data_IF_031376496469
#
_entry.id   IF_031376496469
#
_cell.length_a   1.000
_cell.length_b   1.000
_cell.length_c   1.000
_cell.angle_alpha   90.00
_cell.angle_beta   90.00
_cell.angle_gamma   90.00
#
_symmetry.space_group_name_H-M   'P 1'
#
loop_
_entity.id
_entity.type
_entity.pdbx_description
1 polymer ?
#
# COMPACT_ATOMS: atom_id res chain seq x y z
N UNK A 1 15.53 13.25 -10.71
CA UNK A 1 15.58 12.70 -9.47
C UNK A 1 16.04 12.08 -9.38
N UNK A 2 16.72 11.11 -8.15
CA UNK A 2 17.66 10.44 -8.06
C UNK A 2 16.89 9.41 -7.15
N UNK A 3 17.05 8.08 -7.50
CA UNK A 3 16.04 6.47 -7.32
C UNK A 3 16.88 5.47 -6.76
N UNK A 4 16.89 4.78 -5.48
CA UNK A 4 17.80 4.11 -4.98
C UNK A 4 16.66 3.21 -3.85
N UNK A 5 16.48 2.09 -3.58
CA UNK A 5 15.87 1.07 -2.68
C UNK A 5 16.24 -0.33 -2.94
N UNK A 6 16.60 -0.72 -1.80
CA UNK A 6 17.25 -2.41 -1.75
C UNK A 6 16.29 -2.53 -0.79
N UNK A 7 16.02 -2.08 -0.05
CA UNK A 7 14.93 -2.65 1.75
C UNK A 7 13.80 -1.35 1.72
N UNK A 8 13.23 -2.10 2.80
CA UNK A 8 11.95 -1.25 3.10
C UNK A 8 12.72 -0.33 4.19
N UNK A 9 13.67 -0.96 5.30
CA UNK A 9 13.61 -0.25 6.39
C UNK A 9 14.88 1.19 6.71
N UNK A 10 15.45 1.10 5.88
CA UNK A 10 16.58 2.20 5.66
C UNK A 10 16.16 3.38 5.75
N UNK A 11 16.60 4.69 5.80
CA UNK A 11 16.04 6.05 5.79
C UNK A 11 15.39 6.26 4.76
N UNK A 12 13.97 6.64 4.49
CA UNK A 12 13.11 7.11 3.72
C UNK A 12 13.93 8.49 3.03
N UNK A 13 14.17 8.69 1.79
CA UNK A 13 14.55 10.27 1.06
C UNK A 13 13.57 10.68 0.61
N UNK A 14 12.74 9.80 -0.58
CA UNK A 14 11.75 10.45 -1.39
C UNK A 14 11.03 9.22 -1.73
N UNK A 15 9.55 9.58 -1.84
CA UNK A 15 8.12 8.56 -2.00
C UNK A 15 7.28 8.88 -2.62
N UNK A 16 6.78 8.33 -3.51
CA UNK A 16 5.36 8.43 -3.84
C UNK A 16 4.33 8.32 -2.98
N UNK A 17 3.43 9.42 -2.84
CA UNK A 17 2.30 9.22 -2.29
C UNK A 17 0.66 9.57 -2.63
N UNK A 18 0.08 8.69 -3.00
CA UNK A 18 -1.05 8.22 -3.80
C UNK A 18 -1.82 10.06 -3.61
N UNK A 19 -3.11 9.59 -4.78
CA UNK A 19 -4.13 10.89 -4.50
C UNK A 19 -5.30 10.67 -5.04
N UNK A 20 -6.22 11.25 -4.30
CA UNK A 20 -8.10 10.89 -5.35
C UNK A 20 -8.03 12.49 -5.47
N UNK A 21 -9.38 12.14 -6.46
CA UNK A 21 -10.49 13.38 -7.06
C UNK A 21 -10.38 14.33 -6.03
N UNK A 22 -10.29 15.81 -6.51
CA UNK A 22 -11.12 16.65 -5.41
C UNK A 22 -12.91 16.20 -5.27
N UNK A 23 -13.35 16.72 -4.52
CA UNK A 23 -15.27 16.55 -3.85
C UNK A 23 -15.54 16.93 -5.01
N UNK A 24 -15.14 17.67 -5.92
CA UNK A 24 -15.56 18.49 -7.05
C UNK A 24 -16.58 17.33 -8.22
N UNK A 25 -15.60 16.13 -8.11
CA UNK A 25 -15.41 15.14 -9.60
C UNK A 25 -17.04 14.89 -9.15
N UNK A 26 -17.89 14.83 -7.88
CA UNK A 26 -19.16 14.22 -8.13
C UNK A 26 -20.47 15.00 -7.67
N UNK A 27 -19.54 16.39 -8.68
CA UNK A 27 -20.56 17.50 -9.06
C UNK A 27 -21.61 17.17 -9.67
N UNK A 28 -21.60 16.05 -11.27
CA UNK A 28 -22.10 15.94 -11.91
C UNK A 28 -23.28 14.90 -11.51
N UNK A 29 -23.30 14.52 -10.32
CA UNK A 29 -24.33 13.61 -9.83
C UNK A 29 -25.43 14.88 -8.96
N UNK A 30 -26.84 14.15 -9.04
CA UNK A 30 -28.10 14.60 -8.20
C UNK A 30 -27.73 14.77 -7.09
N UNK A 31 -28.28 16.57 -6.54
CA UNK A 31 -28.21 15.84 -4.69
C UNK A 31 -28.93 14.69 -4.27
N UNK A 32 -28.34 14.55 -3.79
CA UNK A 32 -28.24 13.60 -2.32
C UNK A 32 -27.61 12.69 -1.99
N UNK A 33 -27.87 11.66 -0.99
CA UNK A 33 -27.06 10.82 -0.34
C UNK A 33 -25.65 10.45 -0.97
N UNK A 34 -26.01 9.73 -2.38
CA UNK A 34 -24.50 9.15 -3.04
C UNK A 34 -23.76 10.44 -3.15
N UNK A 35 -23.93 11.67 -3.39
CA UNK A 35 -23.48 13.39 -3.94
C UNK A 35 -22.59 12.97 -2.54
N UNK A 36 -23.24 13.13 -1.90
CA UNK A 36 -22.70 14.03 0.01
C UNK A 36 -21.83 12.82 0.30
N UNK A 37 -22.17 11.55 0.31
CA UNK A 37 -21.57 10.71 1.01
C UNK A 37 -20.11 10.49 -0.13
N UNK A 38 -20.34 10.38 -1.32
CA UNK A 38 -18.80 10.11 -1.68
C UNK A 38 -18.34 11.77 -1.86
N UNK A 39 -18.49 13.03 -1.63
CA UNK A 39 -17.97 14.01 -1.86
C UNK A 39 -17.31 13.98 -0.32
N UNK A 40 -17.43 13.25 0.92
CA UNK A 40 -17.13 13.43 1.64
C UNK A 40 -15.83 12.70 1.99
N UNK A 41 -16.01 10.83 1.53
CA UNK A 41 -14.78 10.34 1.33
C UNK A 41 -13.85 10.84 0.82
N UNK A 42 -13.99 11.15 -0.42
CA UNK A 42 -12.79 11.83 -0.94
C UNK A 42 -11.70 13.10 -0.30
N UNK A 43 -13.00 14.23 0.58
CA UNK A 43 -12.61 15.46 1.40
C UNK A 43 -12.23 14.43 2.28
N UNK A 44 -12.18 13.69 3.28
CA UNK A 44 -11.81 13.18 4.31
C UNK A 44 -10.80 12.39 3.53
N UNK A 45 -10.26 11.83 2.96
CA UNK A 45 -9.48 10.81 2.13
C UNK A 45 -8.20 12.09 1.81
N UNK A 46 -8.79 12.90 1.47
CA UNK A 46 -7.68 14.76 0.96
C UNK A 46 -6.90 14.88 2.34
N UNK A 47 -7.94 15.28 3.11
CA UNK A 47 -7.05 15.47 4.24
C UNK A 47 -6.18 14.49 5.04
N UNK A 48 -6.65 13.35 4.99
CA UNK A 48 -5.83 12.03 5.65
C UNK A 48 -4.46 12.08 5.04
N UNK A 49 -4.72 12.51 3.43
CA UNK A 49 -3.59 12.28 2.58
C UNK A 49 -2.62 13.44 3.40
N UNK A 50 -3.41 14.57 3.36
CA UNK A 50 -2.40 15.83 3.74
C UNK A 50 -1.88 15.72 4.90
N UNK A 51 -2.17 15.41 5.42
CA UNK A 51 -1.59 14.84 6.99
C UNK A 51 -0.79 13.82 6.93
N UNK A 52 -0.95 12.91 6.12
CA UNK A 52 0.82 12.01 5.96
C UNK A 52 1.73 12.76 5.26
N UNK A 53 1.46 13.38 4.12
CA UNK A 53 2.43 14.25 3.78
C UNK A 53 3.23 14.81 4.48
N UNK A 54 2.47 15.63 5.42
CA UNK A 54 2.96 16.62 6.44
C UNK A 54 4.17 16.17 7.63
N UNK A 55 3.45 14.52 8.25
CA UNK A 55 4.48 13.61 8.96
C UNK A 55 5.32 13.65 7.89
N UNK A 56 5.50 12.94 6.70
CA UNK A 56 6.52 12.33 6.60
C UNK A 56 7.50 13.68 5.90
N UNK A 57 6.99 14.67 5.77
CA UNK A 57 7.98 15.84 5.23
C UNK A 57 8.83 16.81 6.34
N UNK A 58 8.26 16.07 7.76
CA UNK A 58 8.90 16.57 9.03
C UNK A 58 10.26 15.54 9.48
N UNK A 59 10.48 14.74 8.81
CA UNK A 59 11.54 13.69 9.25
C UNK A 59 12.18 13.67 7.60
N UNK A 60 12.21 15.11 6.99
CA UNK A 60 12.87 15.36 5.77
C UNK A 60 12.55 14.61 4.59
N UNK A 61 11.84 14.11 4.50
CA UNK A 61 11.12 13.10 3.32
C UNK A 61 10.43 13.92 2.17
N UNK A 62 10.91 13.66 1.04
CA UNK A 62 10.65 14.32 -0.54
C UNK A 62 9.13 13.27 -0.80
N UNK A 63 7.95 13.95 -0.55
CA UNK A 63 6.62 13.75 -0.89
C UNK A 63 6.72 13.97 -2.20
N UNK A 64 5.91 13.08 -3.40
CA UNK A 64 5.67 13.40 -4.45
C UNK A 64 4.39 12.70 -5.20
N UNK A 65 3.46 13.38 -5.45
CA UNK A 65 2.05 13.62 -5.50
C UNK A 65 1.67 13.27 -6.82
N UNK A 66 1.32 12.28 -7.80
CA UNK A 66 0.03 11.80 -8.76
C UNK A 66 -0.46 13.08 -9.26
N UNK A 67 -0.45 13.57 -10.47
CA UNK A 67 -1.51 14.54 -10.73
C UNK A 67 -2.76 14.05 -11.27
N UNK A 68 -3.91 14.49 -10.60
CA UNK A 68 -5.32 13.79 -10.65
C UNK A 68 -5.88 15.53 -11.25
N UNK A 69 -6.80 15.07 -12.71
CA UNK A 69 -7.77 15.30 -13.04
C UNK A 69 -9.02 15.13 -12.48
N UNK A 70 -9.99 16.21 -11.66
CA UNK A 70 -10.73 16.14 -11.32
C UNK A 70 -12.16 16.50 -12.02
N UNK A 71 -12.05 16.44 -13.31
CA UNK A 71 -13.28 17.18 -14.37
C UNK A 71 -13.87 15.49 -14.71
N UNK A 72 -15.00 15.42 -14.38
CA UNK A 72 -16.06 13.87 -14.53
C UNK A 72 -15.76 13.86 -16.06
N UNK A 73 -15.31 12.89 -17.16
CA UNK A 73 -15.42 12.96 -18.29
C UNK A 73 -16.32 12.32 -19.15
N UNK A 74 -17.29 11.62 -17.99
CA UNK A 74 -18.47 10.40 -18.10
C UNK A 74 -18.24 8.81 -17.84
N UNK A 75 -17.29 8.39 -17.48
CA UNK A 75 -16.46 7.97 -16.79
C UNK A 75 -15.83 7.68 -15.28
N UNK A 76 -16.34 6.37 -14.71
CA UNK A 76 -15.27 6.12 -13.24
C UNK A 76 -14.33 5.67 -13.63
N UNK A 77 -12.69 6.60 -13.43
CA UNK A 77 -11.75 6.04 -13.13
C UNK A 77 -11.38 5.53 -11.79
N UNK A 78 -10.53 4.48 -11.33
CA UNK A 78 -9.97 4.44 -10.01
C UNK A 78 -9.22 5.59 -9.91
N UNK A 79 -9.23 6.66 -8.62
CA UNK A 79 -7.61 7.49 -8.39
C UNK A 79 -6.30 6.75 -8.62
N UNK A 80 -5.52 7.63 -8.73
CA UNK A 80 -3.73 7.09 -8.42
C UNK A 80 -3.61 6.99 -6.75
N UNK A 81 -4.32 6.31 -6.24
CA UNK A 81 -4.51 6.12 -4.93
C UNK A 81 -3.39 4.99 -4.46
N UNK A 82 -3.34 3.98 -5.20
CA UNK A 82 -2.44 2.82 -4.67
C UNK A 82 -1.03 3.13 -5.84
N UNK A 83 -0.09 4.18 -5.63
CA UNK A 83 1.33 4.21 -6.18
C UNK A 83 2.05 2.94 -6.30
N UNK A 84 2.15 1.65 -4.80
CA UNK A 84 2.90 0.61 -4.20
C UNK A 84 1.96 -0.53 -5.37
N UNK A 85 1.00 -0.51 -6.02
CA UNK A 85 0.60 -1.85 -6.89
C UNK A 85 0.75 -1.72 -8.29
N UNK A 86 1.27 -0.66 -8.77
CA UNK A 86 2.05 -0.07 -10.14
C UNK A 86 3.63 0.30 -10.14
N UNK A 87 3.94 0.61 -8.81
CA UNK A 87 5.35 0.57 -9.03
C UNK A 87 6.53 -0.32 -7.56
N UNK A 88 7.25 -0.48 -8.54
CA UNK A 88 8.65 -1.04 -7.73
C UNK A 88 10.06 -0.23 -8.02
N UNK A 89 10.69 0.64 -6.98
CA UNK A 89 12.15 0.64 -6.77
C UNK A 89 13.05 -0.40 -6.61
N UNK A 90 14.00 -0.75 -7.34
CA UNK A 90 15.07 -1.68 -6.67
C UNK A 90 16.39 -0.73 -7.35
N UNK A 91 17.33 -0.86 -6.60
CA UNK A 91 18.52 0.20 -7.00
C UNK A 91 17.59 1.13 -7.77
N UNK A 92 18.38 1.49 -8.86
CA UNK A 92 18.33 2.93 -9.81
C UNK A 92 17.38 2.54 -11.17
N UNK A 93 16.67 1.72 -10.99
CA UNK A 93 15.27 1.16 -11.54
C UNK A 93 14.08 1.46 -11.17
N UNK A 94 13.37 2.06 -11.88
CA UNK A 94 11.50 1.99 -11.40
C UNK A 94 10.99 1.09 -12.33
N UNK A 95 10.30 0.23 -12.02
CA UNK A 95 9.49 -1.08 -12.72
C UNK A 95 8.06 -0.10 -12.57
N UNK A 96 7.77 0.20 -13.62
CA UNK A 96 5.85 0.95 -13.88
C UNK A 96 5.06 -0.51 -14.54
N UNK A 97 4.28 -0.75 -13.97
CA UNK A 97 3.17 -1.74 -14.25
C UNK A 97 1.77 -1.17 -15.02
N UNK A 98 1.83 0.21 -14.39
CA UNK A 98 0.58 1.02 -15.13
C UNK A 98 0.24 1.10 -16.38
N UNK A 99 -0.70 2.04 -17.02
CA UNK A 99 -0.63 2.23 -18.03
C UNK A 99 -1.10 3.76 -17.96
N UNK A 100 -1.45 4.34 -17.17
CA UNK A 100 -2.34 5.59 -16.05
C UNK A 100 -0.83 6.76 -16.87
N UNK A 101 -1.46 7.90 -16.95
CA UNK A 101 -0.75 9.17 -17.46
C UNK A 101 -0.47 10.00 -16.29
N UNK A 102 -1.13 9.49 -15.12
CA UNK A 102 -1.15 9.86 -13.86
C UNK A 102 0.35 10.47 -12.98
N UNK A 103 1.49 9.82 -13.57
CA UNK A 103 2.76 9.64 -13.12
C UNK A 103 3.90 10.40 -13.97
N UNK A 104 3.32 11.10 -14.89
CA UNK A 104 4.21 11.28 -16.05
C UNK A 104 5.22 12.31 -15.55
N UNK A 105 4.95 13.03 -14.97
CA UNK A 105 5.25 14.61 -14.05
C UNK A 105 6.54 13.55 -13.40
N UNK A 106 6.20 12.87 -12.50
CA UNK A 106 7.56 11.68 -11.57
C UNK A 106 8.16 11.18 -12.42
N UNK A 107 7.74 10.65 -13.40
CA UNK A 107 8.62 9.59 -14.17
C UNK A 107 9.54 10.49 -14.87
N UNK A 108 9.36 10.83 -16.11
CA UNK A 108 10.30 12.44 -16.68
C UNK A 108 11.39 12.53 -15.93
N UNK A 109 11.17 12.52 -14.60
CA UNK A 109 12.56 13.15 -14.00
C UNK A 109 13.10 12.48 -13.16
N UNK A 110 12.81 10.76 -13.87
CA UNK A 110 13.64 9.39 -13.46
C UNK A 110 14.91 8.87 -14.40
N UNK A 111 15.52 8.62 -14.25
CA UNK A 111 16.41 8.17 -15.62
C UNK A 111 16.10 6.73 -16.24
N UNK A 112 15.42 5.77 -15.32
CA UNK A 112 15.48 4.00 -15.31
C UNK A 112 14.21 3.79 -14.93
N UNK A 113 13.50 4.50 -16.10
CA UNK A 113 11.76 3.68 -16.21
C UNK A 113 11.51 2.63 -17.14
N UNK A 114 11.48 1.32 -16.54
CA UNK A 114 10.87 0.11 -17.14
C UNK A 114 9.63 -0.35 -16.98
N UNK A 115 9.10 -0.21 -18.53
CA UNK A 115 7.88 -0.98 -18.54
C UNK A 115 8.50 -2.74 -18.92
N UNK A 116 7.74 -3.61 -18.07
CA UNK A 116 8.35 -5.15 -17.78
C UNK A 116 7.40 -5.62 -18.65
N UNK A 117 6.26 -5.36 -18.86
CA UNK A 117 4.91 -6.03 -19.59
C UNK A 117 4.13 -4.74 -20.48
N UNK A 118 3.66 -5.59 -21.55
CA UNK A 118 2.74 -4.88 -22.60
C UNK A 118 0.98 -4.52 -21.60
N UNK A 119 0.59 -5.76 -21.32
CA UNK A 119 -0.52 -5.61 -20.59
C UNK A 119 -0.21 -5.48 -18.51
N UNK A 120 -1.21 -4.88 -18.11
CA UNK A 120 -0.91 -4.47 -16.55
C UNK A 120 -1.17 -5.44 -16.01
N UNK A 121 0.07 -5.72 -15.10
CA UNK A 121 0.35 -6.71 -13.87
C UNK A 121 0.61 -5.61 -12.64
N UNK A 122 -0.49 -5.65 -11.98
CA UNK A 122 -0.65 -4.66 -10.53
C UNK A 122 -0.45 -5.60 -9.20
N UNK A 123 0.64 -6.51 -9.78
CA UNK A 123 1.54 -6.96 -8.54
C UNK A 123 2.63 -6.82 -7.70
N UNK A 124 2.96 -5.48 -7.67
CA UNK A 124 3.99 -4.86 -7.29
C UNK A 124 4.33 -5.04 -5.67
N UNK A 125 3.59 -4.78 -4.73
CA UNK A 125 3.43 -5.55 -3.19
C UNK A 125 3.73 -6.82 -3.37
N UNK A 126 4.05 -7.77 -4.17
CA UNK A 126 4.32 -9.21 -4.25
C UNK A 126 6.01 -9.57 -4.33
N UNK A 127 6.50 -8.46 -4.11
CA UNK A 127 8.24 -8.49 -4.33
C UNK A 127 8.77 -7.38 -2.97
N UNK A 128 9.03 -8.46 -2.18
CA UNK A 128 9.83 -7.81 -1.05
C UNK A 128 11.12 -7.49 -1.13
N UNK A 129 11.51 -6.44 -0.73
CA UNK A 129 13.04 -6.26 -1.37
C UNK A 129 13.93 -6.55 0.13
N UNK A 130 14.79 -7.27 0.62
CA UNK A 130 15.89 -7.50 1.22
C UNK A 130 16.80 -7.48 1.34
N UNK A 131 17.84 -5.72 0.96
CA UNK A 131 19.03 -5.75 0.70
C UNK A 131 19.81 -6.41 -0.68
N UNK A 132 20.19 -7.84 0.15
CA UNK A 132 20.58 -8.73 -0.80
C UNK A 132 19.85 -9.73 -2.05
N UNK A 133 19.09 -9.54 -1.01
CA UNK A 133 17.54 -10.66 -1.44
C UNK A 133 16.20 -10.27 -1.74
N UNK A 134 15.55 -11.07 -2.72
CA UNK A 134 14.35 -10.48 -2.69
C UNK A 134 13.24 -11.55 -2.03
N UNK A 135 12.39 -11.29 -2.20
CA UNK A 135 11.01 -12.05 -2.05
C UNK A 135 10.05 -12.18 -3.01
N UNK A 136 9.78 -12.87 -4.13
CA UNK A 136 8.53 -13.52 -4.85
C UNK A 136 7.31 -13.91 -4.26
N UNK A 137 6.48 -13.80 -4.45
CA UNK A 137 5.40 -13.96 -3.75
C UNK A 137 4.36 -14.20 -4.78
N UNK A 138 3.65 -15.44 -4.97
CA UNK A 138 2.14 -14.81 -5.62
C UNK A 138 2.04 -14.27 -7.23
N UNK A 139 3.16 -14.38 -7.98
CA UNK A 139 3.50 -13.50 -8.67
C UNK A 139 2.28 -14.62 -9.76
N UNK A 140 2.32 -13.72 -11.24
CA UNK A 140 1.69 -14.93 -12.19
C UNK A 140 3.26 -15.33 -12.83
N UNK A 141 2.95 -16.25 -13.39
CA UNK A 141 4.33 -17.31 -14.34
C UNK A 141 5.22 -16.22 -15.44
N UNK A 142 4.99 -15.74 -15.68
CA UNK A 142 5.37 -14.56 -16.50
C UNK A 142 6.32 -13.57 -15.92
N UNK A 143 4.93 -12.97 -14.58
CA UNK A 143 5.91 -11.78 -13.87
C UNK A 143 6.70 -12.11 -13.06
N UNK A 144 6.91 -13.55 -13.11
CA UNK A 144 7.60 -14.70 -11.93
C UNK A 144 9.12 -14.92 -12.47
N UNK A 145 9.02 -14.83 -13.62
CA UNK A 145 10.23 -15.80 -14.47
C UNK A 145 10.90 -14.60 -15.05
N UNK A 146 9.82 -13.34 -15.30
CA UNK A 146 10.84 -12.02 -15.60
C UNK A 146 11.47 -12.00 -14.12
N UNK A 147 10.85 -11.30 -13.35
CA UNK A 147 11.71 -10.85 -12.09
C UNK A 147 12.63 -11.75 -11.25
N UNK A 148 12.40 -12.69 -11.47
CA UNK A 148 13.48 -14.14 -11.38
C UNK A 148 14.70 -13.50 -11.89
N UNK A 149 14.65 -14.04 -13.39
CA UNK A 149 15.61 -13.29 -14.28
C UNK A 149 16.36 -12.13 -13.97
N UNK A 150 16.14 -11.15 -13.55
CA UNK A 150 15.95 -9.42 -13.67
C UNK A 150 17.16 -9.58 -12.33
N UNK A 151 16.77 -10.46 -11.14
CA UNK A 151 17.46 -10.19 -10.08
C UNK A 151 18.53 -11.61 -10.30
N UNK A 152 18.48 -12.06 -10.25
CA UNK A 152 19.60 -13.87 -10.67
C UNK A 152 21.12 -12.74 -11.57
N UNK A 153 20.41 -12.19 -12.66
CA UNK A 153 21.70 -11.42 -13.49
C UNK A 153 22.14 -10.34 -12.56
N UNK A 154 21.49 -9.70 -11.50
CA UNK A 154 22.24 -8.74 -10.86
C UNK A 154 22.41 -9.42 -9.71
N UNK A 155 22.66 -10.58 -9.45
CA UNK A 155 23.38 -11.34 -8.38
C UNK A 155 22.28 -11.36 -7.11
N UNK A 156 21.53 -11.29 -7.12
CA UNK A 156 20.80 -11.12 -5.95
C UNK A 156 19.74 -11.92 -5.82
N UNK A 157 20.11 -12.87 -4.49
CA UNK A 157 19.08 -14.02 -4.02
C UNK A 157 17.98 -14.15 -3.95
N UNK A 158 16.92 -15.37 -4.75
CA UNK A 158 15.74 -15.04 -5.21
C UNK A 158 14.87 -15.94 -4.35
N UNK A 159 14.18 -15.37 -3.27
CA UNK A 159 13.29 -16.32 -2.73
C UNK A 159 11.61 -16.42 -3.02
N UNK A 160 10.98 -17.55 -2.98
CA UNK A 160 9.63 -17.74 -3.76
C UNK A 160 8.86 -18.35 -2.52
N UNK A 161 7.86 -17.29 -1.76
CA UNK A 161 6.63 -17.65 -1.29
C UNK A 161 5.69 -18.07 -2.51
N UNK A 162 4.20 -18.32 -1.98
CA UNK A 162 3.55 -18.76 -2.34
C UNK A 162 2.20 -18.31 -1.48
N UNK A 163 1.87 -17.47 -1.46
CA UNK A 163 0.83 -16.81 -0.09
C UNK A 163 -0.16 -16.18 -1.79
N UNK A 164 -1.88 -16.35 -0.97
CA UNK A 164 -2.64 -15.84 -1.99
C UNK A 164 -2.40 -14.19 -1.28
N UNK A 165 -2.81 -13.18 -2.07
CA UNK A 165 -3.15 -11.96 -2.31
C UNK A 165 -1.48 -11.68 -2.06
N UNK A 166 -1.64 -9.99 -1.98
CA UNK A 166 -0.51 -9.04 -1.37
C UNK A 166 0.44 -9.28 -0.40
N UNK A 167 1.59 -9.81 -0.91
CA UNK A 167 2.94 -10.03 0.32
C UNK A 167 2.79 -9.01 1.39
N UNK A 168 2.60 -7.73 1.31
CA UNK A 168 2.74 -6.70 2.40
C UNK A 168 1.32 -6.51 3.06
N UNK A 169 0.13 -7.34 2.94
CA UNK A 169 -0.85 -7.67 4.04
C UNK A 169 -0.45 -8.82 4.44
N UNK A 170 0.71 -9.45 4.33
CA UNK A 170 0.94 -10.39 5.19
C UNK A 170 1.72 -10.72 6.13
N UNK A 171 2.92 -9.98 5.89
CA UNK A 171 4.12 -9.81 6.15
C UNK A 171 4.77 -8.33 5.69
N UNK A 172 5.07 -7.70 6.51
CA UNK A 172 6.02 -6.46 6.44
C UNK A 172 7.51 -6.06 6.99
N UNK A 173 8.92 -6.33 6.03
CA UNK A 173 10.32 -6.04 7.31
C UNK A 173 10.14 -4.88 8.04
N UNK A 174 10.50 -5.26 8.94
CA UNK A 174 11.00 -4.24 10.23
C UNK A 174 12.28 -3.72 10.37
N UNK A 175 12.82 -4.46 10.15
CA UNK A 175 14.27 -4.16 9.98
C UNK A 175 14.75 -5.24 9.59
N UNK A 176 16.37 -5.57 9.67
CA UNK A 176 17.04 -6.59 9.04
C UNK A 176 17.13 -7.65 10.36
N UNK A 177 16.91 -8.63 9.65
CA UNK A 177 16.21 -10.05 10.91
C UNK A 177 14.90 -10.16 11.04
N UNK A 178 13.99 -9.41 10.54
CA UNK A 178 12.92 -8.99 12.03
C UNK A 178 11.93 -8.68 10.91
N UNK A 179 10.69 -9.11 11.04
CA UNK A 179 9.46 -8.97 10.14
C UNK A 179 8.42 -9.16 11.24
N UNK A 180 7.21 -8.16 11.01
CA UNK A 180 6.30 -8.14 11.66
C UNK A 180 5.40 -8.88 10.65
N UNK A 181 4.46 -9.95 11.09
CA UNK A 181 3.64 -11.10 10.24
C UNK A 181 2.22 -11.62 11.04
N UNK A 182 1.34 -11.83 10.12
CA UNK A 182 -0.15 -12.11 10.42
C UNK A 182 0.06 -13.59 9.90
N UNK A 183 0.06 -14.24 11.12
CA UNK A 183 0.34 -15.44 11.17
C UNK A 183 1.49 -16.34 11.50
N UNK A 184 1.96 -17.66 11.11
CA UNK A 184 3.26 -18.47 11.05
C UNK A 184 3.35 -18.18 9.55
N UNK A 185 3.95 -17.65 9.03
CA UNK A 185 3.95 -17.32 7.50
C UNK A 185 4.98 -17.97 6.98
N UNK A 186 6.38 -17.67 8.07
CA UNK A 186 7.85 -18.44 8.04
C UNK A 186 8.08 -18.94 8.80
N UNK A 187 7.33 -19.78 9.89
CA UNK A 187 8.23 -21.24 10.31
C UNK A 187 8.76 -22.41 9.95
N UNK A 188 8.34 -22.68 8.56
CA UNK A 188 8.74 -23.32 8.04
C UNK A 188 9.70 -23.21 6.61
N UNK A 189 10.17 -22.23 6.51
CA UNK A 189 10.96 -21.36 5.35
C UNK A 189 12.23 -21.79 6.09
N UNK A 190 13.32 -22.88 5.77
CA UNK A 190 14.78 -22.66 6.30
C UNK A 190 15.39 -21.63 5.61
N UNK A 191 15.19 -20.90 4.61
CA UNK A 191 16.12 -19.39 4.23
C UNK A 191 15.75 -18.45 4.82
N UNK A 192 15.01 -18.35 6.11
CA UNK A 192 14.40 -17.48 7.22
C UNK A 192 14.87 -17.85 8.52
N UNK A 193 15.03 -18.81 8.79
CA UNK A 193 15.45 -19.45 10.02
C UNK A 193 16.06 -19.31 11.04
N UNK A 194 17.09 -17.51 10.99
CA UNK A 194 17.18 -16.61 11.62
C UNK A 194 17.16 -15.50 12.02
N UNK A 195 15.71 -15.24 11.16
CA UNK A 195 14.85 -13.83 11.22
C UNK A 195 13.60 -14.49 12.23
N UNK A 196 13.84 -13.22 13.06
CA UNK A 196 12.44 -12.93 14.11
C UNK A 196 11.17 -12.78 13.29
N UNK A 197 10.16 -13.55 13.94
CA UNK A 197 8.83 -12.90 13.42
C UNK A 197 8.21 -12.45 14.65
N UNK A 198 7.58 -11.33 14.70
CA UNK A 198 7.12 -10.62 15.65
C UNK A 198 5.58 -11.29 14.71
N UNK A 199 4.65 -12.54 15.28
CA UNK A 199 3.10 -12.69 15.18
C UNK A 199 2.31 -11.32 15.65
N UNK A 200 1.80 -10.76 14.79
CA UNK A 200 0.02 -10.44 15.22
C UNK A 200 -0.74 -11.01 15.27
N UNK A 201 -0.73 -11.31 16.44
CA UNK A 201 -2.51 -12.36 16.62
C UNK A 201 -3.81 -11.43 16.59
N UNK A 202 -4.82 -12.27 15.66
CA UNK A 202 -6.17 -11.96 15.58
C UNK A 202 -7.00 -11.52 16.64
N UNK A 203 -6.43 -11.58 18.16
CA UNK A 203 -7.15 -11.48 19.72
C UNK A 203 -6.50 -9.55 19.49
N UNK A 204 -6.20 -9.30 18.66
CA UNK A 204 -5.96 -7.81 19.26
C UNK A 204 -6.53 -6.90 17.81
N UNK A 205 -7.15 -7.57 16.80
CA UNK A 205 -8.14 -7.28 16.13
C UNK A 205 -9.55 -7.06 16.79
N UNK A 206 -10.06 -6.74 17.41
CA UNK A 206 -11.25 -6.74 17.69
C UNK A 206 -12.42 -5.59 16.32
N UNK A 207 -11.54 -4.60 16.24
CA UNK A 207 -12.14 -3.90 14.70
C UNK A 207 -12.11 -4.77 13.42
N UNK A 208 -11.25 -5.78 13.26
CA UNK A 208 -11.22 -6.82 12.28
C UNK A 208 -12.28 -7.71 12.18
N UNK A 209 -12.64 -8.10 13.99
CA UNK A 209 -13.57 -9.21 13.89
C UNK A 209 -14.79 -8.74 13.26
N UNK A 210 -15.32 -7.50 13.70
CA UNK A 210 -16.52 -6.76 14.11
C UNK A 210 -16.18 -6.40 12.45
N UNK A 211 -15.56 -5.90 11.64
CA UNK A 211 -15.60 -5.89 10.35
C UNK A 211 -16.22 -7.01 9.38
N UNK A 212 -15.36 -7.97 9.71
CA UNK A 212 -15.54 -9.18 9.13
C UNK A 212 -17.27 -9.59 9.83
N UNK A 213 -17.45 -9.51 10.84
CA UNK A 213 -18.83 -10.09 11.20
C UNK A 213 -20.06 -8.58 10.45
N UNK A 214 -19.13 -7.33 10.08
CA UNK A 214 -20.23 -6.47 9.35
C UNK A 214 -20.55 -6.91 7.74
N UNK A 215 -18.99 -7.50 7.23
CA UNK A 215 -19.06 -7.70 5.76
C UNK A 215 -19.99 -9.20 5.50
N UNK A 216 -19.76 -9.97 6.59
CA UNK A 216 -20.99 -10.87 6.24
C UNK A 216 -22.68 -10.79 6.37
N UNK A 217 -22.49 -9.84 6.93
CA UNK A 217 -24.11 -9.35 7.25
C UNK A 217 -24.23 -8.09 5.93
N UNK A 218 -23.54 -7.29 5.42
CA UNK A 218 -23.52 -6.44 4.36
C UNK A 218 -23.45 -7.70 3.21
N UNK A 219 -24.40 -6.86 2.25
CA UNK A 219 -24.18 -7.09 1.16
C UNK A 219 -22.92 -6.59 0.29
N UNK A 220 -22.25 -5.64 0.71
CA UNK A 220 -21.11 -4.89 -0.27
C UNK A 220 -19.51 -5.30 0.50
N UNK A 221 -18.60 -5.16 -0.32
CA UNK A 221 -17.30 -5.24 -0.03
C UNK A 221 -16.45 -4.51 0.65
N UNK A 222 -17.06 -3.09 1.32
CA UNK A 222 -16.57 -2.14 1.56
C UNK A 222 -17.31 -1.63 2.38
N UNK A 223 -16.87 -0.96 3.34
CA UNK A 223 -17.94 0.38 4.41
C UNK A 223 -17.32 1.62 4.69
N UNK A 224 -18.31 2.67 4.53
CA UNK A 224 -18.37 3.68 4.51
C UNK A 224 -18.96 4.11 6.22
N UNK A 225 -18.90 4.63 7.19
CA UNK A 225 -19.33 4.56 8.37
C UNK A 225 -20.54 5.14 8.40
N UNK A 226 -21.82 4.61 8.83
CA UNK A 226 -22.99 4.90 8.64
C UNK A 226 -23.92 4.76 7.43
N UNK A 227 -23.30 4.36 6.64
CA UNK A 227 -23.82 4.11 4.95
C UNK A 227 -23.91 2.14 4.80
N UNK A 228 -23.73 1.85 5.74
CA UNK A 228 -23.45 0.01 5.75
C UNK A 228 -24.50 -0.79 4.93
N UNK A 229 -25.60 -0.07 5.08
CA UNK A 229 -27.16 -0.91 5.05
C UNK A 229 -27.99 -0.16 4.49
N UNK A 230 -26.98 0.94 3.59
CA UNK A 230 -27.86 1.79 2.24
C UNK A 230 -28.16 1.69 0.95
N UNK A 231 -29.06 0.53 0.72
CA UNK A 231 -29.27 0.25 -0.93
C UNK A 231 -28.96 1.39 -1.92
N UNK A 232 -28.98 2.25 -2.15
CA UNK A 232 -28.89 3.68 -2.70
C UNK A 232 -27.00 3.49 -3.03
N UNK A 233 -25.88 3.63 -1.85
CA UNK A 233 -24.90 3.45 -2.18
C UNK A 233 -24.49 1.78 -2.10
N UNK A 234 -25.29 0.86 -1.83
CA UNK A 234 -24.75 -0.22 -2.99
C UNK A 234 -24.66 -0.26 -3.82
N UNK A 235 -26.13 -0.07 -4.42
CA UNK A 235 -26.11 0.28 -5.84
C UNK A 235 -25.40 0.89 -6.48
N UNK A 236 -24.92 1.94 -5.58
CA UNK A 236 -24.22 2.82 -6.17
C UNK A 236 -22.88 2.25 -6.95
N UNK A 237 -22.06 2.54 -5.30
CA UNK A 237 -20.50 2.01 -5.07
C UNK A 237 -20.36 0.66 -6.92
N UNK A 238 -21.57 -0.76 -6.65
CA UNK A 238 -21.34 -1.72 -6.94
C UNK A 238 -21.34 -1.84 -8.08
N UNK A 239 -22.17 -0.47 -8.97
CA UNK A 239 -22.61 -0.24 -10.37
C UNK A 239 -21.53 0.21 -10.96
N UNK A 240 -21.10 1.34 -10.55
CA UNK A 240 -20.05 2.56 -11.06
C UNK A 240 -19.06 2.70 -11.10
N UNK A 241 -18.44 2.13 -9.43
CA UNK A 241 -16.98 2.03 -9.20
C UNK A 241 -16.51 1.12 -8.32
N UNK A 242 -16.95 -0.27 -9.13
CA UNK A 242 -16.61 -1.50 -8.06
C UNK A 242 -15.17 -1.69 -7.97
N UNK A 243 -14.43 -1.33 -9.49
CA UNK A 243 -13.08 -0.86 -9.38
C UNK A 243 -12.39 -0.09 -8.51
N UNK A 244 -13.14 0.78 -7.63
CA UNK A 244 -12.41 1.40 -6.88
C UNK A 244 -11.71 0.77 -5.51
N UNK A 245 -12.96 0.19 -5.04
CA UNK A 245 -13.11 -0.83 -3.53
C UNK A 245 -12.84 -2.10 -4.02
N UNK A 246 -11.64 -2.39 -2.80
CA UNK A 246 -11.25 -4.08 -3.06
C UNK A 246 -12.14 -4.80 -2.41
N UNK A 247 -12.04 -6.61 -2.40
CA UNK A 247 -12.98 -7.44 -2.08
C UNK A 247 -12.54 -7.53 -0.34
N UNK A 248 -11.82 -6.67 0.23
CA UNK A 248 -11.50 -6.91 1.55
C UNK A 248 -10.98 -8.02 1.94
N UNK A 249 -9.95 -8.59 1.41
CA UNK A 249 -8.91 -10.04 1.42
C UNK A 249 -8.08 -9.06 2.23
N UNK A 250 -7.58 -8.19 1.98
CA UNK A 250 -6.58 -7.54 3.01
C UNK A 250 -7.30 -7.15 4.27
N UNK A 251 -7.44 -7.29 5.64
CA UNK A 251 -8.42 -7.18 6.38
C UNK A 251 -7.00 -6.79 7.95
N UNK A 252 -5.67 -6.92 7.92
CA UNK A 252 -4.95 -6.21 8.53
C UNK A 252 -4.26 -5.05 7.95
N UNK A 253 -4.84 -4.06 7.48
CA UNK A 253 -3.94 -2.58 6.94
C UNK A 253 -2.73 -2.35 8.06
N UNK A 254 -2.95 -2.77 9.03
CA UNK A 254 -1.74 -2.20 10.33
C UNK A 254 -0.56 -2.82 9.83
N UNK A 255 -0.08 -3.87 9.38
CA UNK A 255 0.39 -4.16 8.80
C UNK A 255 1.05 -3.69 7.65
N UNK A 256 0.25 -2.86 6.93
CA UNK A 256 1.00 -1.93 5.89
C UNK A 256 1.71 -0.93 6.85
N UNK A 257 2.55 -0.67 7.03
CA UNK A 257 3.33 0.39 7.74
C UNK A 257 4.15 1.02 6.96
N UNK A 258 4.82 1.95 6.87
CA UNK A 258 6.20 2.40 5.87
C UNK A 258 7.05 3.05 7.36
N UNK A 259 8.41 2.39 7.21
CA UNK A 259 9.85 2.83 8.05
C UNK A 259 10.09 4.18 6.99
N UNK A 260 9.94 5.26 7.91
CA UNK A 260 10.82 6.69 7.61
C UNK A 260 11.86 6.28 7.74
N UNK A 261 12.55 5.90 8.84
CA UNK A 261 13.47 6.00 9.22
C UNK A 261 14.00 4.50 9.89
N UNK A 262 15.47 4.16 10.73
CA UNK A 262 15.80 2.56 10.54
C UNK A 262 14.87 2.52 12.13
N UNK A 263 14.64 3.76 13.26
CA UNK A 263 13.77 3.73 14.18
C UNK A 263 12.31 4.27 14.39
N UNK A 264 12.01 4.84 13.01
CA UNK A 264 10.81 5.50 12.59
C UNK A 264 9.83 4.58 11.97
N UNK A 265 8.51 4.73 12.10
CA UNK A 265 7.36 4.13 11.66
C UNK A 265 6.31 4.79 11.27
N UNK A 266 5.61 5.23 10.14
CA UNK A 266 4.53 5.35 9.80
C UNK A 266 3.20 4.12 10.14
N UNK A 267 2.08 4.43 10.84
CA UNK A 267 1.37 3.56 11.52
C UNK A 267 -0.26 4.28 11.61
N UNK A 268 -1.06 3.55 11.09
CA UNK A 268 -2.51 3.98 11.37
C UNK A 268 -3.24 3.04 12.77
N UNK A 269 -2.36 2.12 13.30
CA UNK A 269 -3.07 1.38 14.26
C UNK A 269 -2.66 1.80 15.86
N UNK A 270 -3.26 1.88 16.49
CA UNK A 270 -2.83 1.96 18.09
C UNK A 270 -3.42 1.24 19.29
N UNK A 271 -2.88 0.11 18.28
CA UNK A 271 -2.91 -1.41 19.14
C UNK A 271 -1.96 -1.38 19.75
N UNK A 272 -2.05 -1.83 21.54
CA UNK A 272 -1.03 -1.68 22.54
C UNK A 272 0.33 -2.56 22.26
N UNK A 273 -0.33 -4.01 21.90
CA UNK A 273 0.68 -5.00 21.20
C UNK A 273 1.38 -4.61 20.23
N UNK A 274 0.76 -4.06 19.28
CA UNK A 274 1.46 -3.22 17.89
C UNK A 274 2.59 -2.27 18.47
N UNK A 275 2.43 -1.69 19.57
CA UNK A 275 3.70 -0.48 19.93
C UNK A 275 4.53 -1.02 20.47
N UNK A 276 4.21 -2.03 21.64
CA UNK A 276 4.65 -2.71 22.44
C UNK A 276 6.06 -3.06 21.73
N UNK A 277 5.57 -4.27 20.56
CA UNK A 277 6.50 -4.88 19.59
C UNK A 277 7.61 -4.06 18.55
N UNK A 278 7.12 -2.99 18.25
CA UNK A 278 7.45 -1.96 17.64
C UNK A 278 8.59 -1.27 18.79
N UNK A 279 8.08 -0.87 19.93
CA UNK A 279 9.19 -0.42 20.34
C UNK A 279 10.41 -1.47 21.48
N UNK A 280 9.82 -2.88 21.57
CA UNK A 280 10.77 -3.38 21.73
C UNK A 280 12.44 -3.85 20.95
N UNK A 281 11.66 -3.19 19.06
CA UNK A 281 13.12 -3.48 18.35
C UNK A 281 13.23 -1.90 18.53
N UNK A 282 13.33 -1.59 18.94
CA UNK A 282 13.51 0.59 19.35
C UNK A 282 12.97 1.14 17.72
N UNK A 283 11.51 0.51 17.52
CA UNK A 283 11.13 1.35 16.13
C UNK A 283 10.02 2.31 17.24
N UNK A 284 9.65 3.47 16.84
CA UNK A 284 9.04 4.51 17.54
C UNK A 284 7.68 4.73 16.11
N UNK A 285 6.32 4.40 16.52
CA UNK A 285 4.94 4.37 15.97
C UNK A 285 4.99 6.05 15.40
N UNK A 286 4.56 6.52 14.26
CA UNK A 286 4.13 7.73 14.66
C UNK A 286 2.56 7.68 13.75
N UNK A 287 1.68 8.07 14.46
CA UNK A 287 0.02 7.60 14.17
C UNK A 287 -0.44 8.92 12.81
N UNK A 288 -0.90 8.35 11.66
CA UNK A 288 -1.78 9.04 10.67
C UNK A 288 -2.92 8.64 10.76
N UNK A 289 -4.23 9.25 10.56
CA UNK A 289 -5.35 9.15 10.40
C UNK A 289 -5.29 8.29 8.85
N UNK A 290 -6.37 7.21 8.88
CA UNK A 290 -6.69 6.92 7.16
C UNK A 290 -8.35 6.53 7.69
N UNK A 291 -9.47 6.83 7.44
CA UNK A 291 -10.36 6.87 7.99
C UNK A 291 -11.53 6.40 7.18
N UNK A 292 -10.47 5.69 5.66
CA UNK A 292 -11.74 5.00 4.63
C UNK A 292 -11.29 3.98 3.78
N UNK A 293 -10.28 3.60 5.00
CA UNK A 293 -9.23 2.29 4.87
C UNK A 293 -9.90 1.27 4.12
N UNK A 294 -11.23 0.87 4.73
CA UNK A 294 -11.94 -0.33 4.67
C UNK A 294 -12.97 0.02 3.38
N UNK A 295 -13.03 1.51 2.50
CA UNK A 295 -13.67 1.84 1.43
C UNK A 295 -12.55 1.60 0.64
N UNK A 296 -11.38 1.79 0.68
CA UNK A 296 -9.90 2.09 -0.10
C UNK A 296 -9.73 0.80 -0.34
N UNK A 297 -9.80 -0.12 0.13
CA UNK A 297 -8.92 -1.70 0.67
C UNK A 297 -7.77 -1.92 0.82
N UNK A 298 -6.90 -0.98 1.71
CA UNK A 298 -5.64 -0.37 1.01
C UNK A 298 -5.11 -0.10 2.80
N UNK A 299 -3.84 0.02 3.18
CA UNK A 299 -2.87 0.06 4.14
C UNK A 299 -1.86 1.54 3.91
N UNK A 300 -1.26 1.99 4.47
CA UNK A 300 0.03 2.95 4.55
C UNK A 300 1.33 2.45 3.35
N UNK A 301 1.24 0.80 3.47
CA UNK A 301 2.22 0.73 2.26
C UNK A 301 1.57 0.45 1.36
N UNK A 302 0.34 0.45 0.96
CA UNK A 302 -0.43 0.29 -0.78
C UNK A 302 -0.27 1.73 -1.08
N UNK A 303 -0.34 2.79 -0.35
CA UNK A 303 -0.70 4.39 -0.73
C UNK A 303 1.00 4.84 -0.71
N UNK A 304 1.65 4.07 -0.47
CA UNK A 304 3.05 4.99 -0.30
C UNK A 304 4.32 3.86 -0.60
N UNK A 305 5.04 4.39 -1.97
CA UNK A 305 5.76 3.78 -2.66
C UNK A 305 7.38 4.48 -2.97
N UNK A 306 8.25 3.76 -2.23
CA UNK A 306 9.39 4.42 -1.96
C UNK A 306 10.34 4.67 -3.03
N UNK A 307 10.89 5.73 -3.49
CA UNK A 307 12.10 6.17 -4.24
C UNK A 307 12.93 6.15 -4.21
N UNK A 308 13.37 6.99 -3.13
CA UNK A 308 15.00 6.46 -2.62
C UNK A 308 14.91 6.49 -0.97
N UNK A 309 15.96 5.32 -1.03
CA UNK A 309 16.02 5.12 0.79
C UNK A 309 17.81 5.06 0.68
N UNK A 310 18.08 5.09 1.71
CA UNK A 310 19.50 5.41 2.36
C UNK A 310 19.94 3.55 1.47
N UNK A 311 21.80 3.85 1.20
CA UNK A 311 22.56 2.83 1.20
C UNK A 311 23.10 2.53 2.71
N UNK A 312 22.69 1.71 3.04
CA UNK A 312 23.88 1.21 4.60
C UNK A 312 25.40 1.01 3.73
N UNK A 313 26.17 2.01 4.19
CA UNK A 313 27.65 1.47 4.10
C UNK A 313 28.32 0.70 4.70
#
# INVERSE_FOLDING_TARGET
>A
MKIWATNGWNKLNSCILGDVYAPEYFNHLSAGRVKDTMKQVLEETKEDLDHMKSTLESFDISVYRPTVDSDFDGQYHSPPLQPRDTHLVFEDTLFYTGDRNNYDDIHKNINHVVKPFANVWEDCPSITRLDNSVILDGLDANAYKYFKNYFTDKKISVHTLFNEGHSDGIYQPLGPGVWMSHGPVFTSNIQFADWQTINVEENDWTQYHDFINFRNKAKSKWAIPGQEFTDEMINFVDTYIENWVGYCEETIFDLGFVMMTPTDALVISKSQKYEDAMYSYGVTPHYVPWRHRTFWDCGLHCIITDLERDVLS
#
